data_IF_447328447131
#
_entry.id   IF_447328447131
#
_cell.length_a   1.000
_cell.length_b   1.000
_cell.length_c   1.000
_cell.angle_alpha   90.00
_cell.angle_beta   90.00
_cell.angle_gamma   90.00
#
_symmetry.space_group_name_H-M   'P 1'
#
loop_
_entity.id
_entity.type
_entity.pdbx_description
1 polymer ?
#
# COMPACT_ATOMS: atom_id res chain seq x y z
N UNK A 1 -37.12 6.82 -32.11
CA UNK A 1 -38.09 5.57 -31.54
C UNK A 1 -37.10 4.42 -31.12
N UNK A 2 -36.94 4.24 -30.13
CA UNK A 2 -37.83 3.99 -28.77
C UNK A 2 -37.32 4.76 -27.37
N UNK A 3 -38.11 4.76 -26.62
CA UNK A 3 -38.90 5.31 -25.49
C UNK A 3 -38.07 5.77 -24.28
N UNK A 4 -38.85 6.80 -24.04
CA UNK A 4 -38.54 7.53 -22.57
C UNK A 4 -39.42 7.06 -21.56
N UNK A 5 -39.54 6.33 -20.45
CA UNK A 5 -39.94 6.31 -19.17
C UNK A 5 -40.04 6.92 -18.28
N UNK A 6 -40.73 7.80 -17.71
CA UNK A 6 -41.25 8.77 -16.81
C UNK A 6 -41.29 7.72 -15.57
N UNK A 7 -40.08 8.60 -14.41
CA UNK A 7 -40.28 8.10 -13.11
C UNK A 7 -41.08 9.17 -12.08
N UNK A 8 -42.50 9.28 -11.68
CA UNK A 8 -43.09 10.12 -10.90
C UNK A 8 -42.76 10.45 -9.31
N UNK A 9 -42.09 11.30 -9.24
CA UNK A 9 -41.78 11.93 -7.59
C UNK A 9 -43.26 12.10 -6.54
N UNK A 10 -43.08 11.77 -5.57
CA UNK A 10 -44.32 12.22 -4.68
C UNK A 10 -43.26 13.08 -4.30
N UNK A 11 -44.13 14.46 -3.85
CA UNK A 11 -43.49 15.61 -3.20
C UNK A 11 -44.20 15.39 -1.55
N UNK A 12 -43.48 15.48 -0.40
CA UNK A 12 -43.47 15.93 0.85
C UNK A 12 -42.73 16.71 1.36
N UNK A 13 -43.12 18.20 1.67
CA UNK A 13 -42.42 18.94 2.36
C UNK A 13 -42.59 19.21 3.86
N UNK A 14 -41.84 19.39 5.06
CA UNK A 14 -41.82 19.91 6.57
C UNK A 14 -40.64 20.00 6.65
N UNK A 15 -41.06 21.69 6.85
CA UNK A 15 -39.76 22.19 7.19
C UNK A 15 -39.63 22.44 8.85
N UNK A 16 -38.60 22.38 9.69
CA UNK A 16 -37.86 23.33 10.89
C UNK A 16 -38.38 23.17 12.33
N UNK A 17 -37.75 23.16 12.99
CA UNK A 17 -36.34 24.60 13.20
C UNK A 17 -35.50 24.25 14.19
N UNK A 18 -34.29 24.22 13.19
CA UNK A 18 -33.28 25.02 14.40
C UNK A 18 -32.85 24.46 15.90
N UNK A 19 -31.25 24.76 16.34
CA UNK A 19 -30.35 25.11 17.06
C UNK A 19 -29.05 24.57 17.12
N UNK A 20 -28.01 25.66 16.78
CA UNK A 20 -26.92 25.68 17.10
C UNK A 20 -25.91 26.02 18.34
N UNK A 21 -24.71 26.08 18.68
CA UNK A 21 -24.29 24.70 18.97
C UNK A 21 -23.48 24.86 20.47
N UNK A 22 -22.70 24.09 21.04
CA UNK A 22 -21.87 23.92 22.20
C UNK A 22 -20.20 23.63 22.17
N UNK A 23 -19.73 24.47 21.91
CA UNK A 23 -18.12 23.92 22.27
C UNK A 23 -18.09 23.10 23.33
N UNK A 24 -16.96 21.86 23.12
CA UNK A 24 -16.30 21.21 24.09
C UNK A 24 -15.18 21.68 23.68
N UNK A 25 -14.18 21.57 24.18
CA UNK A 25 -12.72 21.67 24.21
C UNK A 25 -12.75 20.34 25.36
N UNK A 26 -12.12 19.54 24.96
CA UNK A 26 -11.54 18.15 25.53
C UNK A 26 -9.98 17.53 25.41
N UNK A 27 -9.43 18.53 25.86
CA UNK A 27 -7.90 18.13 26.47
C UNK A 27 -8.06 16.58 26.94
N UNK A 28 -7.40 15.27 26.49
CA UNK A 28 -6.96 14.32 27.11
C UNK A 28 -4.96 14.12 26.74
N UNK A 29 -4.63 14.04 27.86
CA UNK A 29 -3.34 13.22 27.57
C UNK A 29 -3.85 11.76 27.28
N UNK A 30 -2.34 11.49 26.90
CA UNK A 30 -2.37 10.06 26.78
C UNK A 30 -2.85 8.71 27.44
N UNK A 31 -3.66 7.93 27.11
CA UNK A 31 -3.62 6.50 27.21
C UNK A 31 -3.91 5.64 26.72
N UNK A 32 -3.44 4.81 25.86
CA UNK A 32 -3.49 3.87 25.37
C UNK A 32 -4.62 3.39 24.57
N UNK A 33 -5.64 3.81 23.52
CA UNK A 33 -6.93 3.70 23.03
C UNK A 33 -6.48 2.23 22.73
N UNK A 34 -7.08 1.02 23.53
CA UNK A 34 -7.71 -0.22 23.22
C UNK A 34 -7.92 -0.33 21.80
N UNK A 35 -7.52 -1.08 20.58
CA UNK A 35 -8.28 -1.28 19.34
C UNK A 35 -9.84 -1.73 19.57
N UNK A 36 -10.23 -1.04 18.63
CA UNK A 36 -12.06 -1.42 18.76
C UNK A 36 -12.15 -2.64 18.89
N UNK A 37 -13.72 -2.89 19.50
CA UNK A 37 -13.47 -4.71 20.09
C UNK A 37 -13.62 -5.24 18.43
N UNK A 38 -12.63 -6.30 17.48
CA UNK A 38 -12.48 -6.96 16.69
C UNK A 38 -11.33 -6.46 15.81
N UNK A 39 -10.94 -5.41 15.80
CA UNK A 39 -9.53 -5.11 15.34
C UNK A 39 -8.59 -5.88 15.54
N UNK A 40 -7.99 -6.77 14.10
CA UNK A 40 -6.93 -7.59 14.31
C UNK A 40 -5.81 -7.23 14.82
N UNK A 41 -4.81 -7.83 15.41
CA UNK A 41 -3.61 -7.42 16.67
C UNK A 41 -2.99 -8.00 15.63
N UNK A 42 -1.62 -7.03 15.50
CA UNK A 42 -0.48 -7.44 14.57
C UNK A 42 0.45 -8.82 14.97
N UNK A 43 0.28 -8.88 16.52
CA UNK A 43 0.77 -9.83 17.17
C UNK A 43 0.47 -10.99 16.67
N UNK A 44 -1.07 -11.26 16.25
CA UNK A 44 -1.89 -12.26 15.72
C UNK A 44 -1.49 -12.89 13.94
N UNK A 45 -1.16 -12.01 13.38
CA UNK A 45 -0.39 -11.51 12.22
C UNK A 45 1.21 -11.86 12.02
N UNK A 46 1.58 -13.64 12.29
CA UNK A 46 3.00 -13.93 12.40
C UNK A 46 3.14 -14.77 11.70
N UNK A 47 3.90 -14.98 10.44
CA UNK A 47 4.45 -16.09 10.13
C UNK A 47 5.71 -16.16 10.55
N UNK A 48 6.01 -17.21 11.00
CA UNK A 48 7.32 -17.85 11.34
C UNK A 48 8.21 -19.29 10.39
N UNK A 49 9.49 -18.89 10.09
CA UNK A 49 10.51 -19.76 9.70
C UNK A 49 10.13 -21.19 9.79
N UNK A 50 9.99 -22.18 9.48
CA UNK A 50 10.15 -23.42 9.80
C UNK A 50 11.32 -24.02 8.75
N UNK A 51 12.42 -24.35 9.45
CA UNK A 51 13.42 -25.40 8.68
C UNK A 51 14.87 -24.83 9.10
N UNK A 52 16.12 -25.01 8.72
CA UNK A 52 17.40 -24.79 8.64
C UNK A 52 17.54 -23.84 7.15
N UNK A 53 17.38 -22.45 7.62
CA UNK A 53 18.27 -21.93 6.25
C UNK A 53 19.06 -20.64 6.89
N UNK A 54 20.28 -21.10 5.62
CA UNK A 54 21.33 -19.99 5.76
C UNK A 54 21.17 -18.07 6.24
N UNK A 55 21.52 -17.34 7.21
CA UNK A 55 20.99 -15.76 7.32
C UNK A 55 21.18 -15.38 5.63
N UNK A 56 22.20 -15.67 5.03
CA UNK A 56 22.58 -14.61 4.06
C UNK A 56 21.79 -15.09 2.61
N UNK A 57 20.89 -16.37 2.48
CA UNK A 57 20.09 -16.73 1.36
C UNK A 57 18.99 -16.22 1.42
N UNK A 58 18.89 -15.59 1.11
CA UNK A 58 17.57 -14.45 1.49
C UNK A 58 16.51 -14.79 0.52
N UNK A 59 16.59 -15.40 -0.69
CA UNK A 59 15.40 -16.19 -1.78
C UNK A 59 14.58 -17.16 -0.84
N UNK A 60 15.88 -18.35 -0.35
CA UNK A 60 15.62 -19.54 0.20
C UNK A 60 14.80 -18.88 1.61
N UNK A 61 15.50 -18.03 2.44
CA UNK A 61 14.20 -17.71 3.52
C UNK A 61 12.83 -17.22 3.60
N UNK A 62 12.58 -16.26 2.07
CA UNK A 62 11.08 -16.03 1.84
C UNK A 62 10.65 -17.27 1.12
N UNK A 63 11.40 -18.19 1.04
CA UNK A 63 10.29 -19.37 -0.14
C UNK A 63 9.82 -19.84 0.80
N UNK A 64 11.16 -20.77 2.11
CA UNK A 64 10.65 -21.32 3.33
C UNK A 64 9.52 -20.94 4.10
N UNK A 65 9.56 -19.20 4.13
CA UNK A 65 8.05 -18.48 5.15
C UNK A 65 6.68 -18.83 4.40
N UNK A 66 6.93 -18.93 2.72
CA UNK A 66 5.55 -18.36 2.12
C UNK A 66 5.32 -20.32 1.57
N UNK A 67 5.98 -21.07 2.67
CA UNK A 67 5.52 -22.90 1.96
C UNK A 67 4.67 -22.84 3.44
N UNK A 68 4.25 -22.07 3.83
CA UNK A 68 3.98 -22.29 5.62
C UNK A 68 3.15 -21.20 6.04
N UNK A 69 2.72 -20.20 5.12
CA UNK A 69 2.36 -19.07 5.01
C UNK A 69 0.70 -19.34 4.80
N UNK A 70 0.03 -18.82 6.41
CA UNK A 70 -1.33 -19.10 6.26
C UNK A 70 -1.96 -17.51 6.18
N UNK A 71 -2.98 -17.20 5.36
CA UNK A 71 -3.53 -16.01 5.59
C UNK A 71 -4.72 -16.08 6.94
N UNK A 72 -5.17 -14.98 7.63
CA UNK A 72 -5.80 -15.24 8.42
C UNK A 72 -7.19 -14.85 7.74
N UNK A 73 -7.90 -15.64 7.65
CA UNK A 73 -9.46 -15.72 6.90
C UNK A 73 -10.77 -15.17 7.43
N UNK A 74 -10.95 -14.86 8.89
CA UNK A 74 -12.70 -14.72 9.19
C UNK A 74 -12.78 -13.62 8.78
N UNK A 75 -12.34 -12.59 9.05
CA UNK A 75 -13.27 -11.20 8.17
C UNK A 75 -12.97 -10.79 6.88
N UNK A 76 -12.10 -11.66 5.76
CA UNK A 76 -12.14 -11.28 4.61
C UNK A 76 -13.51 -10.64 3.95
N UNK A 77 -13.24 -9.30 3.12
CA UNK A 77 -14.24 -8.90 2.82
C UNK A 77 -15.48 -8.86 2.80
N UNK A 78 -15.67 -9.28 4.37
CA UNK A 78 -17.30 -8.87 5.27
C UNK A 78 -16.66 -7.40 5.79
N UNK A 79 -16.64 -6.94 4.84
CA UNK A 79 -16.15 -5.27 6.05
C UNK A 79 -17.74 -4.34 5.13
N UNK A 80 -17.86 -3.35 6.29
CA UNK A 80 -18.96 -2.30 5.56
C UNK A 80 -18.22 -1.29 4.58
N UNK A 81 -18.95 -0.78 3.82
CA UNK A 81 -18.18 0.57 3.07
C UNK A 81 -18.23 1.51 3.49
N UNK A 82 -18.42 1.92 4.31
CA UNK A 82 -18.41 3.05 5.76
C UNK A 82 -17.12 2.41 6.45
N UNK A 83 -16.39 1.15 6.77
CA UNK A 83 -15.06 1.15 6.97
C UNK A 83 -13.30 1.59 6.10
N UNK A 84 -13.74 1.49 5.09
CA UNK A 84 -13.10 2.08 4.17
C UNK A 84 -12.53 3.59 4.26
N UNK A 85 -11.51 4.04 3.99
CA UNK A 85 -11.10 5.42 3.90
C UNK A 85 -10.82 5.40 2.18
N UNK A 86 -11.50 7.20 2.16
CA UNK A 86 -11.15 7.66 0.53
C UNK A 86 -9.53 8.08 0.68
N UNK A 87 -8.88 8.09 -0.36
CA UNK A 87 -7.82 8.56 -0.51
C UNK A 87 -7.70 10.04 0.12
N UNK A 88 -8.76 10.86 0.29
CA UNK A 88 -8.85 12.17 0.76
C UNK A 88 -8.66 12.11 2.55
N UNK A 89 -9.36 10.68 2.98
CA UNK A 89 -9.27 10.55 4.24
C UNK A 89 -8.30 9.98 4.89
N UNK A 90 -7.13 9.60 3.60
CA UNK A 90 -5.60 9.24 3.98
C UNK A 90 -5.39 9.63 5.19
N UNK A 91 -5.19 10.95 5.53
CA UNK A 91 -4.89 12.01 6.55
C UNK A 91 -5.10 10.95 8.09
N UNK A 92 -6.16 10.34 7.88
CA UNK A 92 -6.79 9.88 9.52
C UNK A 92 -5.85 8.38 9.56
N UNK A 93 -4.73 8.08 9.05
CA UNK A 93 -3.63 6.85 9.17
C UNK A 93 -2.92 7.61 10.04
N UNK A 94 -2.50 9.05 10.20
CA UNK A 94 -1.65 9.29 10.92
C UNK A 94 -1.86 9.52 12.37
N UNK A 95 -3.04 9.13 12.80
CA UNK A 95 -3.90 9.61 14.10
C UNK A 95 -3.55 8.26 14.72
N UNK A 96 -2.98 8.10 16.12
CA UNK A 96 -3.25 6.83 16.84
C UNK A 96 -4.01 6.32 17.11
N UNK A 97 -3.37 4.89 17.43
CA UNK A 97 -4.49 3.99 17.51
C UNK A 97 -4.83 3.21 16.13
N UNK A 98 -5.64 2.40 15.68
CA UNK A 98 -6.15 1.30 15.00
C UNK A 98 -7.52 2.10 14.06
N UNK A 99 -7.65 1.82 13.00
CA UNK A 99 -8.90 1.84 12.20
C UNK A 99 -9.89 0.65 12.24
N UNK A 100 -11.20 1.14 11.76
CA UNK A 100 -12.04 -0.08 11.47
C UNK A 100 -11.68 -1.49 10.53
N UNK A 101 -11.25 -1.11 9.36
CA UNK A 101 -10.16 -1.62 8.51
C UNK A 101 -8.82 -1.82 8.58
N UNK A 102 -8.11 -2.64 9.50
CA UNK A 102 -6.87 -3.02 9.11
C UNK A 102 -6.13 -3.76 8.42
N UNK A 103 -6.78 -4.70 8.61
CA UNK A 103 -6.60 -6.22 7.41
C UNK A 103 -7.37 -6.62 7.01
N UNK A 104 -7.90 -6.29 5.54
CA UNK A 104 -8.70 -6.71 4.72
C UNK A 104 -8.90 -6.03 3.38
N UNK A 105 -10.16 -6.42 2.84
CA UNK A 105 -10.62 -5.45 1.25
C UNK A 105 -12.24 -5.01 1.42
N UNK A 106 -12.28 -4.23 0.83
CA UNK A 106 -13.52 -3.94 0.44
C UNK A 106 -14.04 -3.11 -0.35
N UNK A 107 -14.92 -3.00 -1.15
CA UNK A 107 -15.95 -2.03 -1.95
C UNK A 107 -16.41 -0.72 -2.03
N UNK A 108 -16.02 0.35 -2.04
CA UNK A 108 -16.21 1.26 -1.77
C UNK A 108 -17.47 1.67 -2.29
N UNK A 109 -18.26 2.23 -2.16
CA UNK A 109 -19.53 3.13 -2.16
C UNK A 109 -19.65 3.23 -3.81
N UNK A 110 -18.07 4.28 -4.72
CA UNK A 110 -17.89 4.59 -5.40
C UNK A 110 -17.73 3.50 -6.69
N UNK A 111 -17.30 2.58 -6.07
CA UNK A 111 -17.03 1.26 -7.05
C UNK A 111 -15.82 0.88 -6.96
N UNK A 112 -14.79 1.74 -6.37
CA UNK A 112 -13.45 1.74 -5.72
C UNK A 112 -13.00 0.27 -5.28
N UNK A 113 -12.00 -0.06 -5.40
CA UNK A 113 -11.62 -1.40 -4.02
C UNK A 113 -10.34 -0.77 -3.19
N UNK A 114 -10.82 -0.43 -1.69
CA UNK A 114 -9.88 -0.31 -0.84
C UNK A 114 -9.06 -1.97 0.13
N UNK A 115 -8.21 -2.24 -0.03
CA UNK A 115 -7.43 -3.05 0.52
C UNK A 115 -6.40 -2.45 1.91
N UNK A 116 -6.38 -3.29 3.13
CA UNK A 116 -5.81 -3.01 3.94
C UNK A 116 -4.89 -3.99 4.41
N UNK A 117 -3.48 -3.51 4.41
CA UNK A 117 -3.08 -4.88 5.29
C UNK A 117 -2.19 -4.35 6.21
N UNK A 118 -2.20 -4.83 7.51
CA UNK A 118 -1.43 -5.15 8.57
C UNK A 118 -0.22 -6.07 8.79
N UNK A 119 0.32 -5.61 8.71
CA UNK A 119 1.84 -6.78 9.31
C UNK A 119 2.74 -5.99 10.28
N UNK A 120 2.70 -7.44 11.15
CA UNK A 120 4.03 -7.16 12.51
C UNK A 120 5.65 -6.71 11.76
N UNK A 121 6.06 -6.57 11.88
CA UNK A 121 7.30 -6.18 11.56
C UNK A 121 8.58 -7.14 12.50
N UNK A 122 8.25 -7.12 13.46
CA UNK A 122 8.47 -7.27 14.98
C UNK A 122 9.52 -6.05 15.62
N UNK A 123 10.42 -6.94 16.11
CA UNK A 123 11.99 -6.05 17.12
C UNK A 123 12.63 -5.58 15.85
N UNK A 124 13.07 -6.31 14.98
CA UNK A 124 14.04 -6.91 14.41
C UNK A 124 14.18 -5.31 13.12
N UNK A 125 13.52 -5.14 12.29
CA UNK A 125 13.14 -4.09 11.55
C UNK A 125 12.14 -2.61 11.70
N UNK A 126 12.69 -1.93 11.50
CA UNK A 126 12.56 -0.41 11.98
C UNK A 126 12.48 0.22 10.55
N UNK A 127 11.69 1.84 10.41
CA UNK A 127 11.36 2.29 9.64
C UNK A 127 12.62 2.77 8.83
N UNK A 128 14.04 2.90 9.60
CA UNK A 128 15.21 3.26 8.15
C UNK A 128 15.27 1.97 7.49
N UNK A 129 15.52 0.70 7.70
CA UNK A 129 15.90 -0.82 7.35
C UNK A 129 14.36 -0.99 5.84
N UNK A 130 13.13 -0.33 6.17
CA UNK A 130 11.75 -0.04 5.35
C UNK A 130 12.05 0.39 4.11
N UNK A 131 12.64 2.26 4.65
CA UNK A 131 13.20 3.05 3.68
C UNK A 131 14.68 2.88 2.68
N UNK A 132 15.26 2.40 3.42
CA UNK A 132 16.39 1.60 2.92
C UNK A 132 16.22 0.42 1.68
N UNK A 133 15.55 -0.68 2.17
CA UNK A 133 14.71 -1.42 1.01
C UNK A 133 14.90 -1.11 0.20
N UNK A 134 13.29 -0.26 -0.29
CA UNK A 134 13.20 0.82 -1.30
C UNK A 134 14.49 1.27 -2.15
N UNK A 135 15.19 2.19 -1.39
CA UNK A 135 16.35 2.45 -1.94
C UNK A 135 17.24 1.64 -2.60
N UNK A 136 17.30 0.19 -2.07
CA UNK A 136 18.18 -0.78 -2.40
C UNK A 136 17.89 -2.04 -3.25
N UNK A 137 16.28 -2.40 -2.99
CA UNK A 137 15.73 -3.33 -4.34
C UNK A 137 15.97 -2.32 -5.69
N UNK A 138 17.20 -2.50 -6.27
CA UNK A 138 17.42 -2.42 -7.53
C UNK A 138 17.76 -3.05 -8.35
N UNK A 139 17.19 -4.62 -8.24
CA UNK A 139 17.48 -5.10 -9.05
C UNK A 139 16.75 -6.14 -9.36
N UNK A 140 16.37 -7.30 -10.45
CA UNK A 140 15.42 -8.19 -10.46
C UNK A 140 15.78 -9.22 -9.33
N UNK A 141 16.85 -9.91 -8.80
CA UNK A 141 17.34 -11.09 -8.06
C UNK A 141 16.70 -10.45 -6.62
N UNK A 142 16.91 -9.02 -6.27
CA UNK A 142 16.64 -9.08 -4.98
C UNK A 142 14.89 -8.79 -4.72
N UNK A 143 14.24 -8.29 -5.81
CA UNK A 143 13.09 -8.03 -6.17
C UNK A 143 12.44 -9.12 -5.83
N UNK A 144 12.84 -10.72 -6.38
CA UNK A 144 12.25 -12.14 -6.09
C UNK A 144 13.08 -12.20 -4.76
N UNK A 145 13.64 -11.66 -4.34
CA UNK A 145 13.70 -12.20 -2.33
C UNK A 145 12.29 -11.48 -1.58
N UNK A 146 11.42 -10.41 -2.08
CA UNK A 146 10.63 -9.78 -1.65
C UNK A 146 9.19 -10.76 -1.76
N UNK A 147 9.46 -10.65 -3.14
CA UNK A 147 8.12 -12.37 -3.23
C UNK A 147 8.62 -13.62 -4.24
N UNK A 148 8.94 -14.71 -3.97
CA UNK A 148 9.68 -15.89 -4.98
C UNK A 148 8.93 -16.33 -5.67
N UNK A 149 7.65 -16.63 -5.58
CA UNK A 149 6.80 -16.45 -5.98
C UNK A 149 5.81 -16.21 -6.87
N UNK A 150 5.36 -14.89 -7.12
CA UNK A 150 5.23 -14.08 -8.08
C UNK A 150 5.71 -12.89 -8.41
N UNK A 151 7.10 -12.75 -7.87
CA UNK A 151 7.98 -11.55 -8.42
C UNK A 151 8.68 -12.21 -9.20
N UNK A 152 8.73 -11.19 -10.31
CA UNK A 152 9.32 -11.76 -11.72
C UNK A 152 10.42 -11.18 -12.07
N UNK A 153 10.44 -9.75 -12.27
CA UNK A 153 11.29 -8.77 -12.49
C UNK A 153 11.05 -7.42 -12.22
N UNK A 154 12.08 -6.32 -11.45
CA UNK A 154 11.73 -5.45 -10.88
C UNK A 154 13.36 -4.35 -11.65
N UNK A 155 13.09 -3.13 -11.86
CA UNK A 155 14.01 -2.04 -12.24
C UNK A 155 13.50 -0.91 -12.00
N UNK A 156 14.40 -0.28 -11.66
CA UNK A 156 13.69 1.57 -11.68
C UNK A 156 14.29 1.80 -13.03
N UNK A 157 13.68 3.05 -13.45
CA UNK A 157 13.81 3.97 -14.37
C UNK A 157 15.81 4.19 -14.17
N UNK A 158 16.62 4.33 -15.58
CA UNK A 158 17.38 4.70 -15.77
C UNK A 158 18.17 5.66 -14.93
N UNK A 159 17.10 6.93 -14.60
CA UNK A 159 17.59 7.86 -13.73
C UNK A 159 17.69 7.70 -12.14
N UNK A 160 17.12 7.16 -11.87
CA UNK A 160 17.19 6.26 -10.59
C UNK A 160 18.80 5.74 -10.43
N UNK A 161 19.36 5.48 -11.16
CA UNK A 161 20.97 5.02 -11.09
C UNK A 161 21.68 5.71 -11.54
N UNK A 162 21.55 7.12 -11.40
CA UNK A 162 22.44 8.11 -11.64
C UNK A 162 23.32 8.62 -10.20
N UNK A 163 22.52 7.70 -9.19
CA UNK A 163 23.04 8.16 -8.09
C UNK A 163 23.65 6.49 -7.83
N UNK A 164 24.93 6.05 -6.81
CA UNK A 164 25.30 5.24 -6.31
C UNK A 164 25.03 4.36 -5.60
N UNK A 165 24.48 3.37 -4.88
CA UNK A 165 23.39 3.08 -4.00
C UNK A 165 24.15 3.40 -2.50
N UNK A 166 25.33 3.74 -2.07
CA UNK A 166 25.90 3.80 -1.50
C UNK A 166 25.80 5.62 -0.13
N UNK A 167 25.38 6.09 -1.96
CA UNK A 167 25.21 7.67 -2.08
C UNK A 167 23.65 8.11 -1.72
N UNK A 168 22.88 7.12 -1.99
CA UNK A 168 21.27 7.19 -1.88
C UNK A 168 20.76 7.91 -0.59
N UNK A 169 20.00 8.60 -0.69
CA UNK A 169 19.43 9.32 0.38
C UNK A 169 18.16 9.02 1.50
N UNK A 170 17.96 8.56 2.00
CA UNK A 170 16.23 8.23 3.33
C UNK A 170 15.72 8.99 1.44
N UNK A 171 14.73 7.96 0.87
CA UNK A 171 13.68 8.65 0.26
C UNK A 171 14.05 8.72 -1.03
N UNK A 172 15.04 7.96 -1.48
CA UNK A 172 15.63 8.18 -2.96
C UNK A 172 14.86 7.46 -3.77
N UNK A 173 14.19 6.95 -3.55
CA UNK A 173 13.22 6.28 -4.33
C UNK A 173 11.65 7.36 -4.56
N UNK A 174 11.87 8.62 -4.24
CA UNK A 174 10.80 9.55 -4.28
C UNK A 174 11.07 10.28 -5.83
N UNK A 175 9.95 10.41 -6.69
CA UNK A 175 10.00 10.89 -7.83
C UNK A 175 10.47 10.25 -8.83
N UNK A 176 10.73 8.75 -8.25
CA UNK A 176 11.21 7.97 -9.66
C UNK A 176 10.61 7.11 -10.13
N UNK A 177 10.01 6.28 -10.30
CA UNK A 177 9.47 5.09 -11.48
C UNK A 177 10.12 3.96 -11.28
N UNK A 178 9.54 2.58 -10.43
CA UNK A 178 9.86 1.53 -10.34
C UNK A 178 8.56 0.41 -11.12
N UNK A 179 9.60 0.14 -12.42
CA UNK A 179 8.89 -0.91 -13.60
C UNK A 179 9.13 -2.17 -13.08
N UNK A 180 7.90 -3.31 -12.64
CA UNK A 180 7.83 -3.89 -12.43
C UNK A 180 7.06 -5.08 -13.10
N UNK A 181 6.94 -6.44 -13.41
CA UNK A 181 6.29 -7.63 -13.61
C UNK A 181 6.45 -8.36 -12.47
N UNK A 182 5.51 -8.48 -11.81
CA UNK A 182 4.76 -9.68 -10.69
C UNK A 182 3.40 -10.26 -11.45
N UNK A 183 3.29 -11.13 -10.61
CA UNK A 183 2.01 -11.64 -10.90
C UNK A 183 0.87 -11.68 -9.47
N UNK A 184 -0.40 -11.62 -10.09
CA UNK A 184 -1.15 -11.52 -8.84
C UNK A 184 -2.36 -12.92 -9.52
N UNK A 185 -2.58 -13.47 -8.04
CA UNK A 185 -3.32 -14.65 -8.64
C UNK A 185 -2.71 -15.32 -9.64
N UNK A 186 -1.59 -15.41 -10.06
CA UNK A 186 -0.73 -16.12 -10.92
C UNK A 186 -0.98 -15.89 -12.15
N UNK A 187 -1.82 -14.69 -12.56
CA UNK A 187 -2.05 -13.71 -13.80
C UNK A 187 -0.65 -12.61 -13.30
N UNK A 188 -0.10 -12.67 -14.47
CA UNK A 188 1.32 -11.57 -14.36
C UNK A 188 0.50 -10.45 -15.52
N UNK A 189 1.21 -9.52 -14.43
CA UNK A 189 1.03 -7.77 -14.70
C UNK A 189 2.08 -7.20 -15.26
N UNK A 190 1.67 -6.23 -15.79
CA UNK A 190 3.65 -4.97 -15.73
C UNK A 190 2.34 -3.87 -15.07
N UNK A 191 3.49 -3.55 -14.16
CA UNK A 191 2.92 -2.27 -13.38
C UNK A 191 4.19 -1.02 -13.55
N UNK A 192 4.12 -0.07 -13.26
CA UNK A 192 4.75 1.02 -13.28
C UNK A 192 4.48 1.74 -11.67
N UNK A 193 5.43 1.91 -10.61
CA UNK A 193 5.23 2.55 -9.67
C UNK A 193 5.33 3.80 -9.52
N UNK A 194 4.98 5.31 -9.98
CA UNK A 194 5.49 6.35 -9.74
C UNK A 194 5.42 6.62 -7.77
N UNK A 195 6.73 6.85 -7.60
CA UNK A 195 6.70 6.87 -6.08
C UNK A 195 6.78 8.80 -5.73
N UNK A 196 5.68 9.19 -4.66
CA UNK A 196 5.39 9.88 -4.27
C UNK A 196 5.93 10.47 -3.13
N UNK A 197 6.39 12.08 -3.02
CA UNK A 197 6.38 12.57 -1.63
C UNK A 197 5.04 12.23 -0.32
N UNK A 198 5.42 11.70 0.23
CA UNK A 198 4.32 11.58 1.58
C UNK A 198 3.72 12.85 1.91
N UNK A 199 4.24 14.03 1.88
CA UNK A 199 3.44 14.96 2.18
C UNK A 199 2.65 15.44 1.11
N UNK A 200 1.97 14.88 0.34
CA UNK A 200 1.30 15.10 -0.81
C UNK A 200 -0.51 14.20 -0.15
N UNK A 201 -0.31 13.29 0.35
CA UNK A 201 -1.40 12.74 1.20
C UNK A 201 -1.21 13.42 2.87
N UNK A 202 -0.09 13.65 3.46
CA UNK A 202 0.43 13.49 4.72
C UNK A 202 0.57 15.20 5.26
N UNK A 203 0.54 15.45 7.14
CA UNK A 203 1.50 16.27 7.27
C UNK A 203 2.98 15.75 7.69
N UNK A 204 4.05 15.52 6.89
CA UNK A 204 4.89 14.92 7.60
C UNK A 204 5.37 15.31 8.73
N UNK A 205 4.85 16.50 9.23
CA UNK A 205 5.50 16.95 10.12
C UNK A 205 5.11 16.41 11.82
N UNK A 206 4.41 16.07 11.54
CA UNK A 206 3.44 15.28 12.49
C UNK A 206 3.81 13.75 12.72
N UNK A 207 4.64 13.10 11.93
CA UNK A 207 4.85 12.02 11.67
C UNK A 207 5.56 11.41 13.21
N UNK A 208 6.63 12.11 13.27
CA UNK A 208 7.65 11.64 14.86
C UNK A 208 6.79 11.79 16.20
N UNK A 209 5.55 12.79 16.43
CA UNK A 209 4.76 12.67 17.26
C UNK A 209 3.52 11.74 17.50
N UNK A 210 3.37 10.81 16.34
CA UNK A 210 2.67 9.64 16.07
C UNK A 210 3.30 7.82 15.99
N UNK A 211 4.32 8.17 15.97
CA UNK A 211 5.27 6.96 16.17
C UNK A 211 5.38 6.72 14.77
N UNK A 212 6.09 7.27 13.10
CA UNK A 212 5.53 7.34 12.38
C UNK A 212 7.44 7.20 12.05
N UNK A 213 7.94 6.03 11.55
CA UNK A 213 9.25 6.00 11.26
C UNK A 213 9.81 6.20 9.64
N UNK A 214 8.86 5.65 8.71
CA UNK A 214 8.94 5.52 7.66
C UNK A 214 7.36 5.46 6.95
N UNK A 215 7.59 6.31 5.77
CA UNK A 215 6.43 6.41 4.30
C UNK A 215 6.57 6.23 3.52
N UNK A 216 6.05 4.93 2.62
CA UNK A 216 6.33 5.23 1.09
C UNK A 216 4.79 5.44 0.22
N UNK A 217 4.57 6.49 -0.53
CA UNK A 217 3.54 6.65 -1.50
C UNK A 217 3.87 6.07 -2.76
N UNK A 218 2.64 5.60 -3.60
CA UNK A 218 2.78 5.65 -4.94
C UNK A 218 1.92 5.90 -5.81
N UNK A 219 1.74 6.24 -7.15
CA UNK A 219 0.78 5.84 -8.14
C UNK A 219 0.79 4.58 -8.64
N UNK A 220 0.23 3.90 -8.61
CA UNK A 220 0.24 2.91 -9.68
C UNK A 220 -0.07 2.55 -10.96
N UNK A 221 0.24 2.36 -12.27
CA UNK A 221 -0.06 2.29 -13.18
C UNK A 221 0.41 0.97 -13.60
N UNK A 222 -1.14 0.15 -14.89
CA UNK A 222 -0.93 -0.74 -14.68
C UNK A 222 -1.33 -0.68 -16.77
N UNK A 223 -0.08 -1.46 -17.45
CA UNK A 223 -0.33 -1.80 -18.82
C UNK A 223 -1.45 -2.46 -19.32
N UNK A 224 -2.95 -1.96 -19.87
CA UNK A 224 -4.08 -1.74 -20.32
C UNK A 224 -3.55 -2.18 -21.88
N UNK A 225 -3.92 -3.32 -22.50
CA UNK A 225 -3.90 -3.70 -23.80
C UNK A 225 -4.67 -2.88 -24.73
N UNK A 226 -5.33 -2.13 -24.47
CA UNK A 226 -5.90 -1.51 -24.99
C UNK A 226 -5.73 0.15 -24.84
N UNK A 227 -5.71 1.20 -23.91
CA UNK A 227 -5.20 1.91 -23.73
C UNK A 227 -3.79 2.19 -23.18
N UNK A 228 -2.88 1.29 -22.98
CA UNK A 228 -1.95 1.38 -23.13
C UNK A 228 -1.63 1.61 -21.49
N UNK A 229 -0.71 2.23 -20.86
CA UNK A 229 -0.33 3.24 -19.55
C UNK A 229 -1.18 3.47 -19.22
N UNK A 230 -1.94 3.03 -18.09
CA UNK A 230 -3.00 3.78 -17.68
C UNK A 230 -2.95 3.88 -15.71
N UNK A 231 -3.27 4.87 -15.29
CA UNK A 231 -3.24 4.99 -13.84
C UNK A 231 -4.26 3.83 -13.29
N UNK A 232 -4.18 3.05 -12.58
CA UNK A 232 -4.90 2.58 -11.76
C UNK A 232 -5.71 2.36 -9.96
N UNK A 233 -4.77 2.74 -9.48
CA UNK A 233 -4.82 3.29 -8.53
C UNK A 233 -3.55 3.68 -7.49
N UNK A 234 -3.56 3.64 -5.85
CA UNK A 234 -2.66 4.19 -4.90
C UNK A 234 -1.94 3.40 -4.24
N UNK A 235 -0.89 2.90 -4.01
CA UNK A 235 -0.59 2.40 -2.82
C UNK A 235 0.23 3.07 -2.00
N UNK A 236 0.32 3.02 -0.75
CA UNK A 236 0.84 3.56 0.69
C UNK A 236 1.23 2.25 1.87
N UNK A 237 2.87 2.83 2.28
CA UNK A 237 2.99 1.96 3.21
C UNK A 237 3.62 2.87 4.38
N UNK A 238 3.03 2.45 5.08
CA UNK A 238 3.67 3.47 6.98
C UNK A 238 4.08 2.16 7.85
N UNK A 239 4.83 2.57 8.70
CA UNK A 239 6.16 2.04 9.49
C UNK A 239 5.43 2.78 10.86
N UNK A 240 5.22 1.96 11.38
CA UNK A 240 5.17 2.61 12.77
C UNK A 240 5.95 1.97 14.19
N UNK A 241 6.30 2.67 15.20
CA UNK A 241 6.34 1.91 15.95
C UNK A 241 5.72 1.92 17.65
N UNK A 242 5.18 0.93 17.44
CA UNK A 242 4.32 0.51 19.03
C UNK A 242 5.08 -0.69 19.94
N UNK A 243 4.67 0.06 21.07
CA UNK A 243 5.53 -0.32 22.02
C UNK A 243 6.87 -1.18 21.70
N UNK A 244 7.73 -0.74 21.05
CA UNK A 244 8.89 -0.84 20.79
C UNK A 244 8.75 -2.53 19.81
N UNK A 245 8.38 -2.26 19.04
CA UNK A 245 7.58 -3.21 18.10
C UNK A 245 7.74 -2.33 16.47
N UNK A 246 7.91 -2.73 15.33
CA UNK A 246 7.91 -1.96 14.28
C UNK A 246 6.26 -2.41 13.89
N UNK A 247 5.20 -2.07 13.17
CA UNK A 247 4.24 -2.31 12.60
C UNK A 247 4.30 -1.41 11.16
N UNK A 248 3.49 -2.48 10.11
CA UNK A 248 3.58 -2.06 8.93
C UNK A 248 2.07 -1.87 8.50
N UNK A 249 1.59 -0.28 8.21
CA UNK A 249 -0.27 -0.34 7.63
C UNK A 249 -0.15 -0.37 5.92
N UNK A 250 -0.06 -0.99 5.10
CA UNK A 250 -0.48 -1.00 3.82
C UNK A 250 -1.76 -0.75 3.45
N UNK A 251 -2.12 -0.05 2.35
CA UNK A 251 -3.11 0.94 1.75
C UNK A 251 -2.92 0.88 0.15
N UNK A 252 -4.18 -0.17 -0.30
CA UNK A 252 -4.34 0.20 -1.59
C UNK A 252 -5.75 1.20 -1.66
N UNK A 253 -5.52 1.95 -3.09
CA UNK A 253 -6.75 2.30 -3.37
C UNK A 253 -6.96 1.67 -4.87
N UNK A 254 -7.52 1.29 -5.03
CA UNK A 254 -7.82 0.55 -6.11
C UNK A 254 -8.71 0.78 -7.07
N UNK A 255 -8.75 1.30 -8.71
CA UNK A 255 -10.14 1.37 -9.30
C UNK A 255 -9.99 3.12 -9.50
N UNK A 256 -9.29 3.50 -8.75
CA UNK A 256 -9.08 5.32 -9.31
C UNK A 256 -8.21 5.24 -10.83
N UNK A 257 -9.02 5.26 -11.40
CA UNK A 257 -8.88 4.94 -13.36
C UNK A 257 -8.78 6.31 -13.91
N UNK A 258 -6.89 6.40 -14.57
CA UNK A 258 -7.01 7.59 -14.73
C UNK A 258 -5.77 7.51 -16.45
N UNK A 259 -6.54 8.06 -17.49
CA UNK A 259 -5.67 7.40 -18.93
C UNK A 259 -4.96 8.96 -18.63
N UNK A 260 -3.70 8.60 -18.71
CA UNK A 260 -2.92 9.85 -18.95
C UNK A 260 -3.01 11.32 -20.06
N UNK A 261 -3.59 12.62 -19.48
CA UNK A 261 -3.45 13.69 -20.00
C UNK A 261 -2.42 14.05 -20.89
N UNK A 262 -2.21 14.84 -22.33
CA UNK A 262 -1.28 15.14 -22.85
C UNK A 262 -1.72 16.03 -23.70
N UNK A 263 -1.34 17.40 -23.69
CA UNK A 263 -1.75 18.59 -24.85
C UNK A 263 -2.38 17.52 -26.13
N UNK A 264 -1.64 16.85 -26.70
CA UNK A 264 -2.10 15.75 -27.89
C UNK A 264 -3.43 15.39 -27.97
N UNK A 265 -3.88 14.78 -26.67
CA UNK A 265 -4.60 13.59 -26.79
C UNK A 265 -5.57 14.79 -25.16
N UNK A 266 -5.88 15.53 -25.13
CA UNK A 266 -6.66 15.70 -24.26
C UNK A 266 -8.27 15.93 -24.10
N UNK A 267 -8.56 15.72 -25.39
CA UNK A 267 -10.16 15.58 -25.63
C UNK A 267 -10.24 13.81 -25.45
N UNK A 268 -9.63 13.68 -26.07
CA UNK A 268 -9.85 11.98 -26.11
C UNK A 268 -9.54 11.42 -24.59
N UNK A 269 -8.67 11.98 -24.11
CA UNK A 269 -8.12 11.24 -22.31
C UNK A 269 -9.74 12.06 -21.50
N UNK A 270 -9.95 12.78 -21.68
CA UNK A 270 -11.09 13.32 -20.82
C UNK A 270 -12.39 12.81 -21.25
N UNK A 271 -12.63 11.86 -22.64
CA UNK A 271 -13.54 11.70 -23.10
C UNK A 271 -13.83 10.33 -22.62
N UNK A 272 -12.24 9.36 -22.20
CA UNK A 272 -11.81 7.60 -21.61
C UNK A 272 -12.02 7.90 -19.72
N UNK A 273 -11.51 9.08 -19.52
CA UNK A 273 -11.40 9.40 -18.56
C UNK A 273 -12.98 8.99 -17.26
N UNK A 274 -14.22 10.25 -18.59
CA UNK A 274 -15.60 9.96 -18.55
C UNK A 274 -15.99 9.07 -18.07
N UNK A 275 -15.41 8.00 -18.51
CA UNK A 275 -16.11 6.82 -18.95
C UNK A 275 -15.42 6.13 -17.38
N UNK A 276 -14.28 6.07 -17.21
CA UNK A 276 -13.45 4.45 -17.08
C UNK A 276 -13.70 5.05 -14.85
N UNK A 277 -14.17 6.47 -14.79
CA UNK A 277 -14.71 7.17 -13.90
C UNK A 277 -15.99 6.55 -12.96
N UNK A 278 -16.79 5.90 -13.83
CA UNK A 278 -18.17 5.40 -13.63
C UNK A 278 -18.17 4.16 -12.76
N UNK A 279 -19.17 4.59 -11.63
CA UNK A 279 -19.29 3.58 -10.93
C UNK A 279 -19.58 1.96 -11.49
N UNK A 280 -20.21 2.28 -12.95
CA UNK A 280 -20.73 0.90 -13.80
C UNK A 280 -19.73 0.39 -14.28
N UNK A 281 -18.66 0.93 -14.39
CA UNK A 281 -17.30 0.64 -15.17
C UNK A 281 -16.59 -0.13 -14.19
N UNK A 282 -16.37 0.78 -13.08
CA UNK A 282 -15.45 -0.38 -12.09
C UNK A 282 -16.51 -1.22 -11.75
N UNK A 283 -17.42 -1.29 -11.50
CA UNK A 283 -17.93 -2.50 -11.12
C UNK A 283 -17.90 -3.81 -11.75
N UNK A 284 -17.96 -3.59 -13.00
CA UNK A 284 -18.17 -4.62 -13.89
C UNK A 284 -16.56 -4.64 -14.51
N UNK A 285 -15.47 -4.04 -14.57
CA UNK A 285 -13.96 -4.44 -14.97
C UNK A 285 -13.02 -4.45 -13.64
N UNK A 286 -13.90 -4.29 -12.63
CA UNK A 286 -12.55 -4.36 -11.26
C UNK A 286 -13.00 -5.39 -10.17
N UNK A 287 -13.02 -6.87 -10.24
CA UNK A 287 -13.68 -7.75 -9.63
C UNK A 287 -12.83 -8.18 -8.55
N UNK A 288 -13.83 -8.56 -7.46
CA UNK A 288 -13.43 -8.96 -6.28
C UNK A 288 -12.03 -10.05 -5.75
N UNK A 289 -11.97 -10.49 -7.09
CA UNK A 289 -10.38 -11.42 -7.50
C UNK A 289 -9.28 -10.40 -7.39
N UNK A 290 -9.66 -9.00 -8.11
CA UNK A 290 -8.41 -8.67 -8.03
C UNK A 290 -8.01 -7.73 -6.39
N UNK A 291 -9.16 -7.37 -5.82
CA UNK A 291 -9.30 -7.17 -4.58
C UNK A 291 -8.21 -7.89 -3.86
N UNK A 292 -8.77 -9.33 -3.84
CA UNK A 292 -8.52 -10.42 -3.06
C UNK A 292 -6.84 -11.04 -3.31
N UNK A 293 -6.82 -10.48 -4.25
CA UNK A 293 -4.76 -11.12 -5.17
C UNK A 293 -4.26 -10.26 -4.47
N UNK A 294 -4.52 -9.08 -4.67
CA UNK A 294 -3.93 -8.07 -3.94
C UNK A 294 -3.31 -7.96 -2.69
N UNK A 295 -4.43 -8.36 -1.64
CA UNK A 295 -4.43 -8.19 -0.60
C UNK A 295 -3.87 -9.47 0.57
N UNK A 296 -3.98 -10.73 -0.53
CA UNK A 296 -2.85 -11.77 -0.40
C UNK A 296 -1.39 -11.86 -0.62
N UNK A 297 -1.15 -11.03 -1.98
CA UNK A 297 0.14 -10.79 -2.31
C UNK A 297 1.09 -9.76 -1.11
N UNK A 298 0.26 -8.82 -1.28
CA UNK A 298 0.73 -8.05 0.05
C UNK A 298 1.03 -8.38 1.09
N UNK A 299 0.06 -9.40 1.69
CA UNK A 299 0.73 -9.92 3.25
C UNK A 299 1.23 -10.61 2.68
N UNK A 300 1.44 -11.40 1.74
CA UNK A 300 2.54 -12.64 1.83
C UNK A 300 4.39 -11.80 1.37
N UNK A 301 4.09 -11.11 0.48
CA UNK A 301 5.96 -10.03 0.43
C UNK A 301 5.93 -9.56 1.60
N UNK A 302 4.88 -8.94 2.48
CA UNK A 302 5.62 -8.23 3.67
C UNK A 302 6.24 -8.68 5.03
N UNK A 303 5.86 -10.18 4.64
CA UNK A 303 6.23 -11.28 5.74
C UNK A 303 7.49 -12.03 5.37
N UNK A 304 8.04 -11.85 3.62
CA UNK A 304 9.23 -12.11 3.11
C UNK A 304 10.17 -10.81 3.86
N UNK A 305 9.59 -10.21 3.49
CA UNK A 305 10.68 -8.31 3.82
C UNK A 305 10.99 -8.97 5.19
N UNK A 306 9.98 -8.92 6.06
CA UNK A 306 10.15 -8.88 7.30
C UNK A 306 11.25 -10.32 7.66
N UNK A 307 10.99 -10.67 7.11
CA UNK A 307 12.19 -12.24 7.21
C UNK A 307 13.88 -12.36 6.56
N UNK A 308 13.68 -11.36 6.00
CA UNK A 308 15.11 -11.39 5.23
C UNK A 308 15.68 -9.93 5.48
N UNK A 309 15.11 -9.09 5.50
CA UNK A 309 15.36 -7.52 5.79
C UNK A 309 16.94 -7.13 6.34
N UNK A 310 16.27 -7.86 7.89
CA UNK A 310 17.41 -7.81 8.61
C UNK A 310 18.68 -8.20 8.76
N UNK A 311 18.91 -9.45 7.97
CA UNK A 311 20.08 -9.89 8.22
C UNK A 311 20.61 -9.31 6.96
N UNK A 312 19.89 -8.80 5.39
CA UNK A 312 20.79 -8.20 4.18
C UNK A 312 21.14 -7.15 4.71
N UNK A 313 20.07 -5.99 5.43
CA UNK A 313 20.72 -4.76 5.85
C UNK A 313 21.85 -5.06 6.75
N UNK A 314 21.85 -5.59 7.58
CA UNK A 314 23.33 -5.93 8.04
C UNK A 314 24.56 -5.88 7.36
N UNK A 315 24.42 -6.96 6.44
CA UNK A 315 25.62 -7.34 5.95
C UNK A 315 25.93 -6.30 4.55
N UNK A 316 25.03 -6.03 4.07
CA UNK A 316 24.87 -4.66 2.96
C UNK A 316 25.88 -3.84 4.02
N UNK A 317 25.18 -3.25 5.35
CA UNK A 317 26.24 -1.62 6.01
C UNK A 317 27.85 -2.54 6.21
N UNK A 318 28.38 -4.00 6.68
CA UNK A 318 29.62 -4.42 7.19
C UNK A 318 30.27 -4.27 6.22
N UNK A 319 29.69 -4.25 4.41
CA UNK A 319 30.84 -4.50 3.08
C UNK A 319 30.93 -2.91 2.70
N UNK A 320 29.93 -1.89 3.20
CA UNK A 320 30.26 -0.27 2.93
C UNK A 320 30.92 0.17 4.02
N UNK A 321 31.05 -0.68 5.79
CA UNK A 321 32.28 0.17 6.47
C UNK A 321 33.65 -0.66 6.21
N UNK A 322 33.70 -2.14 5.25
CA UNK A 322 35.21 -2.71 4.85
C UNK A 322 35.51 -1.32 3.88
N UNK A 323 34.72 -1.44 2.83
CA UNK A 323 35.02 -0.56 1.33
C UNK A 323 35.60 0.71 2.07
N UNK A 324 35.08 1.40 3.14
CA UNK A 324 35.91 2.67 3.17
C UNK A 324 36.78 2.82 4.05
N UNK A 325 37.40 1.31 4.54
CA UNK A 325 38.43 1.30 4.98
C UNK A 325 39.82 1.14 4.33
N UNK A 326 39.46 0.87 3.05
CA UNK A 326 40.36 0.60 1.81
C UNK A 326 40.91 1.59 1.38
N UNK A 327 40.44 2.59 1.50
CA UNK A 327 40.73 3.96 0.92
C UNK A 327 41.58 4.72 1.71
#
# INVERSE_FOLDING_TARGET
>A
VLAVCCLSLPTNSRSFPFLFPLNTRLSIMGQGQSAPAGAVRPELLVSELVGEVRDSDYYARSTHLLDNFVMDDPTQGKFDPADALTLDEAYKLVSPGYLNLEHGYVRMRDGTWYVACLTDLGHEVNGEMFDWWFRNCDSGEKFRWWHPVDHVSGTYEPQFYAVMPQERQKGHYVDHIHIIEEKLDGVKHFFQIEYERPSKLFDVSTFAENDITACVVGRIFDRDPTLGLIAVGHVMHMVREVNGRSELRSRFWIGNVQYPETVENIVFARIVNSIVSTWLFRITKIPSSTARALWVHCSQEMHCLREFLPHYYQAARRDQEIRSEDF
#
